data_IF_993477803316
#
_entry.id   IF_993477803316
#
_cell.length_a   1.000
_cell.length_b   1.000
_cell.length_c   1.000
_cell.angle_alpha   90.00
_cell.angle_beta   90.00
_cell.angle_gamma   90.00
#
_symmetry.space_group_name_H-M   'P 1'
#
loop_
_entity.id
_entity.type
_entity.pdbx_description
1 polymer ?
#
# COMPACT_ATOMS: atom_id res chain seq x y z
N UNK A 1 23.52 -8.35 -4.96
CA UNK A 1 24.32 -9.61 -5.85
C UNK A 1 22.61 -9.96 -6.36
N UNK A 2 22.83 -10.85 -7.77
CA UNK A 2 21.66 -11.45 -8.16
C UNK A 2 21.45 -12.72 -7.39
N UNK A 3 20.68 -13.45 -7.19
CA UNK A 3 20.43 -14.81 -6.62
C UNK A 3 21.23 -15.60 -8.51
N UNK A 4 21.65 -16.89 -7.56
CA UNK A 4 21.93 -18.06 -8.81
C UNK A 4 20.54 -18.50 -9.37
N UNK A 5 20.77 -18.80 -10.61
CA UNK A 5 19.28 -19.55 -10.93
C UNK A 5 19.36 -20.57 -10.35
N UNK A 6 17.82 -21.16 -10.18
CA UNK A 6 16.74 -21.76 -8.84
C UNK A 6 15.93 -22.38 -9.54
N UNK A 7 15.48 -23.17 -8.75
CA UNK A 7 14.15 -24.09 -9.18
C UNK A 7 13.64 -24.76 -7.88
N UNK A 8 12.24 -24.28 -7.37
CA UNK A 8 11.59 -24.60 -6.53
C UNK A 8 10.90 -26.01 -6.43
N UNK A 9 10.95 -27.07 -6.17
CA UNK A 9 9.97 -28.70 -6.47
C UNK A 9 9.71 -29.13 -5.33
N UNK A 10 8.78 -30.22 -5.01
CA UNK A 10 7.84 -30.38 -4.00
C UNK A 10 6.54 -29.32 -3.15
N UNK A 11 6.42 -28.17 -3.53
CA UNK A 11 5.68 -27.33 -3.44
C UNK A 11 4.54 -27.23 -4.23
N UNK A 12 3.26 -26.54 -3.55
CA UNK A 12 2.19 -26.44 -4.40
C UNK A 12 2.48 -24.68 -5.20
N UNK A 13 2.70 -24.60 -6.32
CA UNK A 13 2.67 -23.09 -6.98
C UNK A 13 1.71 -22.16 -7.54
N UNK A 14 0.85 -21.77 -7.16
CA UNK A 14 -0.19 -20.62 -7.50
C UNK A 14 0.20 -20.16 -9.06
N UNK A 15 0.12 -20.89 -9.63
CA UNK A 15 -0.12 -20.29 -10.89
C UNK A 15 -1.56 -19.18 -11.46
N UNK A 16 -1.26 -18.84 -12.99
CA UNK A 16 -2.48 -18.38 -13.09
C UNK A 16 -3.51 -19.37 -13.77
N UNK A 17 -3.25 -20.47 -14.01
CA UNK A 17 -3.87 -22.07 -14.28
C UNK A 17 -5.14 -22.20 -13.07
N UNK A 18 -4.18 -22.19 -11.63
CA UNK A 18 -4.51 -22.62 -10.74
C UNK A 18 -2.99 -23.46 -9.61
N UNK A 19 -3.72 -23.81 -8.84
CA UNK A 19 -2.62 -24.39 -7.80
C UNK A 19 -2.20 -25.70 -8.67
N UNK A 20 -0.62 -26.28 -8.54
CA UNK A 20 0.15 -27.31 -9.52
C UNK A 20 1.25 -27.75 -8.25
N UNK A 21 1.67 -28.70 -8.64
CA UNK A 21 3.18 -29.35 -8.66
C UNK A 21 4.48 -28.98 -9.63
N UNK A 22 4.16 -28.80 -10.54
CA UNK A 22 5.17 -28.48 -11.16
C UNK A 22 6.19 -27.82 -10.91
N UNK A 23 7.86 -28.01 -11.25
CA UNK A 23 8.66 -27.09 -10.99
C UNK A 23 8.70 -25.64 -11.11
N UNK A 24 9.21 -24.83 -10.13
CA UNK A 24 9.22 -23.04 -10.40
C UNK A 24 10.59 -22.67 -10.77
N UNK A 25 10.82 -22.42 -11.84
CA UNK A 25 12.11 -22.36 -12.37
C UNK A 25 12.48 -20.55 -12.31
N UNK A 26 13.82 -20.15 -11.48
CA UNK A 26 14.09 -18.88 -11.36
C UNK A 26 15.28 -18.17 -11.68
N UNK A 27 15.49 -17.26 -13.31
CA UNK A 27 16.77 -17.01 -13.45
C UNK A 27 16.89 -15.65 -14.19
N UNK A 28 17.95 -15.46 -13.70
CA UNK A 28 18.15 -13.22 -14.03
C UNK A 28 17.16 -12.57 -13.23
N UNK A 29 16.43 -13.11 -12.52
CA UNK A 29 15.33 -12.37 -11.68
C UNK A 29 14.00 -12.61 -12.18
N UNK A 30 13.70 -13.02 -12.90
CA UNK A 30 12.48 -13.79 -13.66
C UNK A 30 12.13 -15.34 -13.48
N UNK A 31 11.22 -15.34 -13.64
CA UNK A 31 10.13 -16.56 -13.41
C UNK A 31 10.51 -17.77 -14.75
N UNK A 32 11.48 -18.65 -14.55
CA UNK A 32 12.14 -19.09 -15.41
C UNK A 32 10.46 -20.06 -16.58
N UNK A 33 10.54 -20.16 -17.91
CA UNK A 33 9.77 -21.14 -18.35
C UNK A 33 9.98 -22.78 -18.39
N UNK A 34 11.37 -23.23 -18.16
CA UNK A 34 12.27 -24.36 -17.55
C UNK A 34 12.77 -24.03 -16.57
N UNK A 35 12.76 -25.04 -15.61
CA UNK A 35 13.77 -25.43 -14.25
C UNK A 35 15.12 -25.95 -14.07
N UNK A 36 15.51 -24.92 -13.92
CA UNK A 36 17.12 -24.90 -14.10
C UNK A 36 17.90 -24.33 -12.84
N UNK A 37 19.44 -24.82 -13.22
CA UNK A 37 20.01 -24.61 -11.72
C UNK A 37 19.47 -24.97 -10.23
N UNK A 38 20.09 -24.52 -9.64
CA UNK A 38 19.73 -24.99 -8.32
C UNK A 38 18.50 -25.53 -7.16
N UNK A 39 18.08 -27.02 -7.05
CA UNK A 39 16.81 -27.39 -7.05
C UNK A 39 16.64 -26.71 -5.61
N UNK A 40 15.79 -26.25 -5.07
CA UNK A 40 15.50 -26.04 -3.64
C UNK A 40 13.91 -26.92 -3.66
N UNK A 41 14.20 -27.64 -3.01
CA UNK A 41 13.11 -28.94 -2.70
C UNK A 41 12.23 -28.07 -1.31
N UNK A 42 11.04 -27.94 -1.25
CA UNK A 42 10.17 -26.96 -0.06
C UNK A 42 8.85 -28.56 0.01
N UNK A 43 9.03 -29.01 0.44
CA UNK A 43 8.12 -30.45 0.43
C UNK A 43 6.78 -30.20 1.52
N UNK A 44 5.42 -29.73 0.61
CA UNK A 44 4.39 -29.44 1.27
C UNK A 44 4.39 -27.71 1.68
N UNK A 45 5.23 -27.07 0.74
CA UNK A 45 4.87 -25.76 1.23
C UNK A 45 4.09 -24.91 -0.23
N UNK A 46 3.29 -23.87 0.18
CA UNK A 46 2.44 -23.26 -0.82
C UNK A 46 3.19 -21.77 -1.37
N UNK A 47 3.98 -21.91 -2.95
CA UNK A 47 4.72 -20.97 -3.33
C UNK A 47 3.21 -20.01 -3.91
N UNK A 48 3.54 -18.84 -3.42
CA UNK A 48 2.39 -17.55 -4.31
C UNK A 48 2.60 -16.89 -4.90
N UNK A 49 2.69 -15.83 -5.88
CA UNK A 49 2.71 -14.51 -6.39
C UNK A 49 3.20 -13.73 -4.92
N UNK A 50 4.61 -12.77 -5.29
CA UNK A 50 4.44 -11.91 -4.15
C UNK A 50 3.50 -11.27 -3.44
N UNK A 51 3.62 -10.98 -2.42
CA UNK A 51 1.99 -9.50 -2.25
C UNK A 51 2.85 -7.97 -2.36
N UNK A 52 1.47 -7.28 -3.13
CA UNK A 52 1.79 -5.94 -3.47
C UNK A 52 0.94 -5.17 -2.82
N UNK A 53 1.48 -4.53 -1.92
CA UNK A 53 0.89 -3.54 -1.12
C UNK A 53 1.06 -2.09 -1.39
N UNK A 54 -0.70 -1.91 -1.77
CA UNK A 54 -0.66 -0.74 -2.46
C UNK A 54 -0.72 0.94 -1.43
N UNK A 55 -0.96 0.43 -0.44
CA UNK A 55 -1.37 1.76 1.16
C UNK A 55 -0.74 1.08 2.42
N UNK A 56 0.27 1.31 3.02
CA UNK A 56 1.04 0.95 4.72
C UNK A 56 1.22 1.94 4.96
N UNK A 57 0.70 2.90 6.00
CA UNK A 57 1.38 3.62 7.15
C UNK A 57 1.81 3.43 8.05
N UNK A 58 1.77 2.14 8.10
CA UNK A 58 2.47 0.89 9.27
C UNK A 58 4.45 1.75 9.78
N UNK A 59 4.49 2.23 8.36
CA UNK A 59 6.15 2.48 8.83
C UNK A 59 6.81 3.47 10.13
N UNK A 60 5.53 4.38 10.16
CA UNK A 60 5.40 5.42 10.81
C UNK A 60 6.00 4.83 12.50
N UNK A 61 5.62 3.58 12.71
CA UNK A 61 5.97 3.39 14.37
C UNK A 61 7.19 2.83 14.15
N UNK A 62 8.22 3.08 12.82
CA UNK A 62 9.34 2.48 13.36
C UNK A 62 9.99 3.91 12.58
N UNK A 63 9.76 4.93 12.13
CA UNK A 63 10.27 5.88 11.99
C UNK A 63 9.87 6.73 13.96
N UNK A 64 8.83 6.76 14.26
CA UNK A 64 8.62 7.07 15.42
C UNK A 64 8.71 6.74 16.46
N UNK A 65 9.29 5.61 16.46
CA UNK A 65 8.63 4.95 18.19
C UNK A 65 8.26 5.63 19.25
N UNK A 66 9.09 6.71 19.73
CA UNK A 66 8.65 7.84 20.61
C UNK A 66 8.94 9.33 19.98
N UNK A 67 8.28 10.08 21.11
CA UNK A 67 8.51 11.54 20.45
C UNK A 67 9.93 12.28 20.61
N UNK A 68 10.73 13.28 20.18
CA UNK A 68 12.04 13.46 19.72
C UNK A 68 13.14 12.43 19.90
N UNK A 69 12.84 11.31 19.57
CA UNK A 69 13.66 10.23 19.77
C UNK A 69 14.44 10.00 18.02
N UNK A 70 14.07 10.57 17.31
CA UNK A 70 14.58 9.78 15.99
C UNK A 70 15.70 11.16 15.31
N UNK A 71 16.93 10.95 15.37
CA UNK A 71 18.38 11.20 14.44
C UNK A 71 18.36 10.32 13.16
N UNK A 72 17.98 9.25 12.93
CA UNK A 72 18.22 8.44 11.52
C UNK A 72 16.70 7.84 10.80
N UNK A 73 16.24 8.10 10.05
CA UNK A 73 15.52 7.83 9.19
C UNK A 73 15.44 6.67 8.51
N UNK A 74 16.86 6.26 7.93
CA UNK A 74 17.29 4.66 7.43
C UNK A 74 17.46 3.75 8.04
N UNK A 75 17.94 3.88 9.30
CA UNK A 75 17.34 2.99 10.42
C UNK A 75 15.94 2.64 10.42
N UNK A 76 15.28 3.45 11.03
CA UNK A 76 13.56 3.33 10.60
C UNK A 76 13.17 2.61 9.55
N UNK A 77 13.68 3.22 8.39
CA UNK A 77 13.71 2.58 7.31
C UNK A 77 13.54 0.88 7.03
N UNK A 78 14.79 0.80 7.29
CA UNK A 78 15.58 -0.45 7.31
C UNK A 78 14.76 -1.35 8.28
N UNK A 79 14.15 -1.10 9.35
CA UNK A 79 13.12 -1.96 9.59
C UNK A 79 11.82 -2.00 9.88
N UNK A 80 11.35 -1.31 9.04
CA UNK A 80 9.84 -1.44 8.09
C UNK A 80 10.13 -2.31 7.18
N UNK A 81 11.28 -1.83 6.31
CA UNK A 81 11.46 -2.86 5.18
C UNK A 81 11.82 -4.79 5.34
N UNK A 82 12.25 -4.84 6.81
CA UNK A 82 12.46 -5.77 7.25
C UNK A 82 11.17 -6.75 7.72
N UNK A 83 9.76 -6.13 8.42
CA UNK A 83 8.70 -6.12 8.58
C UNK A 83 7.93 -6.68 7.63
N UNK A 84 8.24 -6.10 6.12
CA UNK A 84 7.29 -6.32 5.55
C UNK A 84 7.75 -7.26 4.55
N UNK A 85 8.81 -7.73 4.58
CA UNK A 85 9.89 -8.90 3.63
C UNK A 85 9.20 -10.25 4.79
N UNK A 86 9.04 -10.06 6.09
CA UNK A 86 8.87 -11.25 6.72
C UNK A 86 7.39 -11.27 6.92
N UNK A 87 6.52 -10.28 6.17
CA UNK A 87 5.40 -10.60 6.00
C UNK A 87 4.84 -10.45 4.49
N UNK A 88 5.56 -11.04 3.57
CA UNK A 88 5.54 -11.55 2.23
C UNK A 88 5.24 -10.55 1.21
N UNK A 89 5.45 -9.05 1.66
CA UNK A 89 5.07 -7.93 0.94
C UNK A 89 6.70 -7.77 -0.17
N UNK A 90 6.33 -8.48 -1.29
CA UNK A 90 7.67 -8.16 -1.98
C UNK A 90 7.73 -6.73 -2.96
N UNK A 91 6.59 -5.84 -2.95
CA UNK A 91 6.41 -4.36 -3.30
C UNK A 91 5.75 -3.88 -2.28
N UNK A 92 6.30 -2.64 -2.06
CA UNK A 92 5.19 -1.88 -0.91
C UNK A 92 4.74 -0.72 -0.96
N UNK A 93 3.84 0.34 -1.08
CA UNK A 93 3.57 1.61 -1.01
C UNK A 93 3.86 2.08 0.28
N UNK A 94 4.94 2.72 0.39
CA UNK A 94 4.31 3.71 1.87
C UNK A 94 3.34 5.14 1.60
N UNK A 95 2.61 4.94 2.29
CA UNK A 95 1.88 5.74 2.72
C UNK A 95 2.22 7.24 2.88
N UNK A 96 2.74 8.04 2.90
CA UNK A 96 3.67 9.42 3.03
C UNK A 96 2.45 10.60 3.56
N UNK A 97 2.25 11.17 4.00
CA UNK A 97 1.22 12.16 3.85
C UNK A 97 2.59 13.58 3.82
N UNK A 98 1.46 14.58 3.23
CA UNK A 98 1.87 15.69 3.23
C UNK A 98 0.56 16.96 3.54
N UNK A 99 0.80 16.91 4.86
CA UNK A 99 -0.57 17.32 5.53
C UNK A 99 -0.24 18.01 6.25
N UNK A 100 -1.55 19.27 6.59
CA UNK A 100 -1.29 20.36 7.77
C UNK A 100 -1.35 20.01 9.34
N UNK A 101 -1.88 18.60 9.17
CA UNK A 101 -1.37 17.84 10.44
C UNK A 101 -0.06 18.21 10.90
N UNK A 102 0.79 18.11 10.46
CA UNK A 102 2.11 18.59 10.87
C UNK A 102 2.99 17.44 11.38
N UNK A 103 4.54 17.30 12.27
CA UNK A 103 4.88 16.18 12.96
C UNK A 103 5.46 15.38 11.71
N UNK A 104 4.94 13.99 11.40
CA UNK A 104 5.52 13.33 10.47
C UNK A 104 5.01 12.99 9.27
N UNK A 105 3.50 13.83 9.20
CA UNK A 105 2.76 14.02 8.56
C UNK A 105 2.84 15.24 7.57
N UNK A 106 4.05 16.29 7.88
CA UNK A 106 4.04 17.90 7.50
C UNK A 106 4.85 17.39 6.51
N UNK A 107 5.20 18.62 5.61
CA UNK A 107 5.98 19.07 4.32
C UNK A 107 7.09 18.72 4.89
N UNK A 108 7.94 19.02 5.69
CA UNK A 108 9.32 18.91 6.00
C UNK A 108 9.48 17.43 5.72
N UNK A 109 8.92 16.95 7.00
CA UNK A 109 9.22 15.52 6.98
C UNK A 109 8.65 14.48 6.07
N UNK A 110 7.99 14.92 5.42
CA UNK A 110 8.02 14.12 3.74
C UNK A 110 8.51 14.63 2.84
N UNK A 111 9.75 15.21 2.62
CA UNK A 111 10.77 15.68 2.22
C UNK A 111 12.06 14.79 2.58
N UNK A 112 11.98 15.07 3.99
CA UNK A 112 12.83 13.97 4.58
C UNK A 112 13.42 13.02 4.56
N UNK A 113 11.94 12.15 4.40
CA UNK A 113 11.58 10.61 4.53
C UNK A 113 11.80 10.46 3.20
N UNK A 114 11.63 11.24 2.25
CA UNK A 114 11.55 10.77 0.74
C UNK A 114 13.14 10.86 0.52
N UNK A 115 14.05 11.63 0.71
CA UNK A 115 14.90 11.64 0.45
C UNK A 115 15.85 10.63 1.05
N UNK A 116 15.48 9.83 2.17
CA UNK A 116 16.08 8.95 3.19
C UNK A 116 15.53 7.55 2.69
N UNK A 117 14.36 7.51 1.98
CA UNK A 117 13.98 6.44 0.54
C UNK A 117 15.00 6.16 -0.44
N UNK A 118 15.23 6.78 -0.64
CA UNK A 118 15.81 7.47 -1.88
C UNK A 118 17.47 6.47 -1.63
N UNK A 119 17.71 7.25 -0.63
CA UNK A 119 19.01 6.47 -0.13
C UNK A 119 19.12 4.85 0.54
N UNK A 120 17.91 4.63 0.70
CA UNK A 120 17.55 3.43 1.13
C UNK A 120 17.42 2.37 -0.10
N UNK A 121 16.33 3.04 -0.85
CA UNK A 121 16.36 1.47 -2.15
C UNK A 121 17.40 0.51 -2.34
N UNK A 122 18.58 0.98 -3.32
CA UNK A 122 19.45 0.73 -3.39
C UNK A 122 20.12 -0.85 -2.56
N UNK A 123 19.99 -0.74 -0.97
CA UNK A 123 20.12 -1.38 -0.25
C UNK A 123 19.73 -2.51 0.25
N UNK A 124 18.13 -2.29 -0.10
CA UNK A 124 17.61 -3.50 0.25
C UNK A 124 16.76 -4.05 -1.36
N UNK A 125 16.23 -5.20 -0.95
CA UNK A 125 15.86 -5.65 -2.19
C UNK A 125 14.19 -5.75 -2.30
N UNK A 126 13.44 -5.61 -1.67
CA UNK A 126 12.12 -5.41 -1.14
C UNK A 126 12.03 -3.97 -2.13
N UNK A 127 11.40 -3.73 -2.83
CA UNK A 127 10.72 -3.25 -3.61
C UNK A 127 9.94 -1.51 -3.00
N UNK A 128 10.16 -0.98 -2.74
CA UNK A 128 9.78 0.30 -1.82
C UNK A 128 9.13 1.91 -2.72
N UNK A 129 8.48 1.93 -2.70
CA UNK A 129 7.47 2.97 -3.23
C UNK A 129 6.41 3.56 -2.06
N UNK A 130 6.19 4.98 -2.95
CA UNK A 130 5.50 5.35 -1.94
C UNK A 130 3.87 6.10 -2.75
N UNK A 131 3.31 5.92 -1.51
CA UNK A 131 2.09 7.01 -2.00
C UNK A 131 2.09 8.24 -1.29
N UNK A 132 1.98 9.40 -2.34
CA UNK A 132 1.36 10.72 -1.29
C UNK A 132 0.33 11.07 -1.13
N UNK A 133 -0.08 10.79 0.64
CA UNK A 133 -1.55 11.36 0.65
C UNK A 133 -1.31 13.02 1.40
N UNK A 134 -2.21 13.80 0.30
CA UNK A 134 -2.13 14.84 -0.29
C UNK A 134 -3.45 15.70 0.63
N UNK A 135 -3.43 16.67 1.69
CA UNK A 135 -4.71 17.44 1.97
C UNK A 135 -4.86 18.46 1.04
N UNK A 136 -6.03 18.42 0.33
CA UNK A 136 -6.90 19.19 -0.35
C UNK A 136 -6.83 20.26 -0.50
N UNK A 137 -6.61 21.25 0.78
CA UNK A 137 -6.69 21.83 1.12
C UNK A 137 -5.44 22.92 1.76
N UNK A 138 -4.23 22.27 1.39
CA UNK A 138 -2.86 23.26 1.61
C UNK A 138 -2.72 24.10 -0.30
N UNK A 139 -3.71 24.47 -1.39
CA UNK A 139 -3.96 24.65 -2.18
C UNK A 139 -2.61 25.98 -3.05
N UNK A 140 -1.55 26.49 -1.58
CA UNK A 140 -0.70 27.00 -1.74
C UNK A 140 0.45 26.16 -2.02
N UNK A 141 0.23 25.16 -1.51
CA UNK A 141 1.66 24.03 -1.55
C UNK A 141 1.53 23.30 -3.07
N UNK A 142 0.73 23.28 -3.99
CA UNK A 142 0.44 22.54 -5.01
C UNK A 142 1.52 22.60 -5.78
N UNK A 143 2.69 23.84 -6.28
CA UNK A 143 3.69 23.81 -6.49
C UNK A 143 4.83 22.92 -6.59
N UNK A 144 4.76 23.08 -5.10
CA UNK A 144 5.57 22.49 -3.93
C UNK A 144 5.62 20.89 -3.86
N UNK A 145 4.59 20.72 -4.11
CA UNK A 145 4.08 18.92 -3.95
C UNK A 145 4.55 18.79 -5.59
N UNK A 146 4.21 19.59 -6.74
CA UNK A 146 4.38 18.88 -8.03
C UNK A 146 6.05 18.69 -8.32
N UNK A 147 6.46 19.76 -7.57
CA UNK A 147 8.21 19.43 -7.19
C UNK A 147 8.61 18.40 -6.83
N UNK A 148 8.35 18.04 -5.17
CA UNK A 148 8.32 16.99 -4.72
C UNK A 148 8.04 15.85 -5.38
N UNK A 149 6.81 15.80 -6.07
CA UNK A 149 6.61 14.25 -6.94
C UNK A 149 7.39 13.90 -8.15
N UNK A 150 8.07 15.27 -8.19
CA UNK A 150 8.61 15.20 -9.66
C UNK A 150 10.09 14.53 -9.22
N UNK A 151 10.49 15.63 -8.25
CA UNK A 151 11.86 14.96 -7.56
C UNK A 151 12.32 13.34 -7.05
N UNK A 152 11.29 12.85 -6.64
CA UNK A 152 11.53 11.33 -6.30
C UNK A 152 10.83 10.11 -6.85
N UNK A 153 10.24 10.61 -8.40
CA UNK A 153 9.55 10.01 -9.11
C UNK A 153 8.48 9.30 -8.44
N UNK A 154 7.31 9.64 -8.03
CA UNK A 154 6.34 9.17 -7.43
C UNK A 154 5.01 9.11 -8.16
N UNK A 155 4.58 8.08 -8.65
CA UNK A 155 3.81 7.51 -9.46
C UNK A 155 2.15 7.23 -8.75
N UNK A 156 1.89 7.34 -7.87
CA UNK A 156 0.98 7.13 -6.80
C UNK A 156 0.58 8.69 -5.70
N UNK A 157 -0.55 8.81 -6.07
CA UNK A 157 -1.49 10.20 -4.98
C UNK A 157 -2.28 9.69 -4.68
N UNK A 158 -2.98 10.23 -3.30
CA UNK A 158 -4.53 9.72 -2.78
C UNK A 158 -4.54 11.29 -1.79
N UNK A 159 -5.55 11.98 -2.70
CA UNK A 159 -6.45 12.74 -2.06
C UNK A 159 -7.17 13.08 -1.14
N UNK A 160 -6.85 13.63 0.43
CA UNK A 160 -7.34 13.61 2.05
C UNK A 160 -8.14 15.26 1.74
N UNK A 161 -9.43 14.49 2.21
CA UNK A 161 -9.48 16.06 3.72
C UNK A 161 -9.63 15.58 5.35
N UNK A 162 -9.30 15.97 5.87
CA UNK A 162 -9.33 15.47 7.51
C UNK A 162 -9.83 17.03 8.04
N UNK A 163 -10.14 18.21 7.10
CA UNK A 163 -10.73 19.17 8.03
C UNK A 163 -11.66 18.42 8.84
N UNK A 164 -11.76 18.97 10.28
CA UNK A 164 -13.82 18.52 10.77
C UNK A 164 -14.61 19.60 10.46
N UNK A 165 -14.22 20.02 9.45
CA UNK A 165 -15.32 21.32 8.36
C UNK A 165 -16.84 21.32 9.62
N UNK A 166 -17.50 20.17 9.74
CA UNK A 166 -18.54 20.46 10.46
C UNK A 166 -18.71 20.88 11.41
N UNK A 167 -17.18 20.61 12.63
CA UNK A 167 -17.33 21.21 13.84
C UNK A 167 -16.79 23.11 13.45
N UNK A 168 -16.43 23.00 12.86
CA UNK A 168 -16.06 24.60 11.97
C UNK A 168 -17.19 25.62 11.91
N UNK A 169 -17.73 25.14 11.02
CA UNK A 169 -18.85 25.59 10.84
C UNK A 169 -19.72 25.80 11.50
N UNK A 170 -20.23 25.02 12.88
CA UNK A 170 -20.64 25.07 14.12
C UNK A 170 -20.15 26.07 15.20
N UNK A 171 -18.58 26.66 14.73
CA UNK A 171 -17.65 27.57 15.84
C UNK A 171 -17.35 26.48 17.05
N UNK A 172 -17.37 25.30 16.74
CA UNK A 172 -17.05 24.17 17.61
C UNK A 172 -15.64 23.89 17.56
N UNK A 173 -15.04 23.70 19.00
CA UNK A 173 -13.61 23.67 19.29
C UNK A 173 -13.47 22.06 18.69
N UNK A 174 -12.67 21.49 17.33
CA UNK A 174 -12.78 20.44 16.78
C UNK A 174 -12.23 19.09 18.20
N UNK A 175 -12.96 18.11 18.26
CA UNK A 175 -12.18 16.64 19.22
C UNK A 175 -10.91 16.15 19.19
N UNK A 176 -9.96 16.18 20.05
CA UNK A 176 -8.37 16.19 19.91
C UNK A 176 -7.69 17.08 19.30
N UNK A 177 -8.36 18.15 18.96
CA UNK A 177 -7.38 19.62 18.60
C UNK A 177 -6.27 19.47 19.04
N UNK A 178 -6.14 19.85 20.59
CA UNK A 178 -4.94 19.82 21.69
C UNK A 178 -3.84 19.36 21.29
N UNK A 179 -4.36 17.86 21.00
CA UNK A 179 -3.74 16.90 20.92
C UNK A 179 -2.69 16.66 20.02
N UNK A 180 -3.28 17.29 18.71
CA UNK A 180 -3.11 17.15 17.37
C UNK A 180 -2.15 18.19 17.05
N UNK A 181 -2.69 19.57 17.73
CA UNK A 181 -1.25 20.65 17.96
C UNK A 181 0.09 20.27 18.77
N UNK A 182 -0.22 19.66 19.92
CA UNK A 182 1.53 19.59 20.13
C UNK A 182 1.71 18.35 19.21
N UNK A 183 1.37 17.34 18.79
CA UNK A 183 2.21 16.40 17.99
C UNK A 183 2.81 17.42 16.76
N UNK A 184 2.03 18.56 16.39
CA UNK A 184 2.22 19.05 15.47
C UNK A 184 3.39 20.22 15.74
N UNK A 185 3.65 20.25 17.25
CA UNK A 185 4.54 21.27 17.81
C UNK A 185 4.15 22.64 18.07
N UNK A 186 2.77 22.81 17.42
CA UNK A 186 2.06 23.98 17.28
C UNK A 186 1.51 24.48 18.53
N UNK A 187 1.11 26.10 19.08
CA UNK A 187 0.17 26.23 20.49
C UNK A 187 -1.44 26.21 19.65
N UNK A 188 -2.46 25.32 20.55
CA UNK A 188 -3.74 25.19 20.19
C UNK A 188 -4.32 26.43 19.38
N UNK A 189 -4.30 27.29 19.63
CA UNK A 189 -5.01 28.91 19.68
C UNK A 189 -4.59 28.75 18.00
N UNK A 190 -3.50 28.53 17.88
CA UNK A 190 -2.72 28.56 16.62
C UNK A 190 -2.82 27.74 15.58
N UNK A 191 -2.79 26.48 16.12
CA UNK A 191 -3.13 24.81 15.22
C UNK A 191 -5.39 25.61 14.96
N UNK A 192 -6.01 26.19 16.01
CA UNK A 192 -7.79 26.18 15.80
C UNK A 192 -7.61 26.99 14.67
N UNK A 193 -6.82 28.38 14.70
CA UNK A 193 -6.79 29.31 13.38
C UNK A 193 -6.04 29.15 12.14
N UNK A 194 -5.31 27.93 12.14
CA UNK A 194 -4.96 27.32 10.75
C UNK A 194 -6.39 26.56 10.41
N UNK A 195 -6.48 25.33 11.32
CA UNK A 195 -7.80 24.75 10.61
C UNK A 195 -9.18 25.94 9.82
N UNK A 196 -8.96 26.89 11.13
CA UNK A 196 -10.24 27.52 10.98
C UNK A 196 -10.13 28.39 9.20
N UNK A 197 -8.78 28.82 9.04
CA UNK A 197 -8.37 29.44 7.59
C UNK A 197 -8.32 28.58 6.28
N UNK A 198 -8.11 27.20 6.78
CA UNK A 198 -8.25 26.08 5.78
C UNK A 198 -9.98 26.29 5.38
N UNK A 199 -10.65 25.94 6.65
CA UNK A 199 -11.99 25.74 6.55
C UNK A 199 -12.59 26.91 5.17
N UNK A 200 -12.39 28.34 5.91
CA UNK A 200 -12.87 29.35 5.26
C UNK A 200 -12.56 29.26 3.49
N UNK A 201 -11.36 28.48 3.27
CA UNK A 201 -11.22 28.62 1.56
C UNK A 201 -11.49 27.74 1.19
N UNK A 202 -12.71 26.72 1.90
CA UNK A 202 -12.84 25.06 1.13
C UNK A 202 -13.33 25.68 -0.11
N UNK A 203 -14.06 26.66 -0.72
CA UNK A 203 -14.85 27.19 -1.66
C UNK A 203 -14.01 26.88 -3.14
N UNK A 204 -12.95 27.11 -2.98
CA UNK A 204 -11.36 27.79 -3.34
C UNK A 204 -11.01 26.23 -3.99
N UNK A 205 -11.12 25.20 -3.44
CA UNK A 205 -10.46 24.37 -3.27
C UNK A 205 -11.10 23.41 -4.26
N UNK A 206 -12.26 22.69 -5.01
CA UNK A 206 -12.58 22.59 -5.85
C UNK A 206 -11.75 22.76 -7.94
N UNK A 207 -11.86 24.16 -8.09
CA UNK A 207 -11.30 25.07 -8.72
C UNK A 207 -9.73 24.49 -8.84
N UNK A 208 -8.77 24.68 -7.52
CA UNK A 208 -7.59 24.67 -7.60
C UNK A 208 -7.07 22.89 -7.61
N UNK A 209 -8.01 21.78 -7.32
CA UNK A 209 -7.86 20.72 -7.19
C UNK A 209 -8.04 19.81 -8.44
N UNK A 210 -9.14 20.52 -9.62
CA UNK A 210 -9.33 20.24 -10.38
C UNK A 210 -7.73 20.31 -11.54
N UNK A 211 -7.37 21.80 -11.39
CA UNK A 211 -6.24 21.95 -12.01
C UNK A 211 -5.37 21.02 -11.90
N UNK A 212 -4.80 20.98 -10.56
CA UNK A 212 -3.43 20.59 -9.64
C UNK A 212 -4.00 18.60 -10.30
N UNK A 213 -4.63 18.50 -10.03
CA UNK A 213 -5.04 16.90 -10.75
C UNK A 213 -4.73 16.78 -11.76
N UNK A 214 -5.51 17.79 -12.98
CA UNK A 214 -4.89 17.55 -14.30
C UNK A 214 -3.58 17.51 -14.62
N UNK A 215 -2.84 18.70 -14.20
CA UNK A 215 -1.13 18.30 -14.27
C UNK A 215 -0.32 17.56 -13.73
N UNK A 216 -1.08 16.56 -12.75
CA UNK A 216 -0.55 15.12 -11.97
C UNK A 216 -0.76 13.97 -13.18
N UNK A 217 -2.30 14.11 -13.74
CA UNK A 217 -2.50 12.95 -14.87
C UNK A 217 -1.92 12.77 -15.96
N UNK A 218 -1.43 14.29 -16.60
CA UNK A 218 -0.60 14.69 -17.72
C UNK A 218 0.91 14.07 -17.12
N UNK A 219 1.33 13.84 -15.98
CA UNK A 219 2.48 13.24 -15.98
C UNK A 219 2.41 11.57 -15.32
N UNK A 220 1.59 10.99 -15.99
CA UNK A 220 1.26 9.53 -15.52
C UNK A 220 0.89 9.21 -14.04
N UNK A 221 1.11 10.23 -13.41
CA UNK A 221 0.73 9.65 -11.85
C UNK A 221 -0.81 9.20 -11.67
N UNK A 222 -1.13 7.88 -11.16
CA UNK A 222 -2.26 7.51 -10.60
C UNK A 222 -2.75 8.42 -9.30
N UNK A 223 -3.81 8.78 -9.62
CA UNK A 223 -4.95 9.32 -8.82
C UNK A 223 -6.25 8.67 -7.91
N UNK A 224 -5.79 9.15 -6.49
CA UNK A 224 -7.15 8.41 -5.61
C UNK A 224 -7.92 9.32 -4.78
N UNK A 225 -8.75 9.45 -4.49
CA UNK A 225 -9.93 9.86 -3.27
C UNK A 225 -9.69 8.91 -2.49
N UNK A 226 -9.60 9.15 -1.08
CA UNK A 226 -10.10 8.43 0.36
C UNK A 226 -11.28 9.18 0.55
N UNK A 227 -11.85 8.07 1.50
CA UNK A 227 -13.37 7.90 2.15
C UNK A 227 -14.18 8.37 1.21
N UNK A 228 -14.27 8.18 0.31
CA UNK A 228 -15.65 8.70 -0.70
C UNK A 228 -16.93 8.07 -0.21
N UNK A 229 -17.46 9.34 0.82
CA UNK A 229 -18.69 9.13 1.42
C UNK A 229 -19.97 9.07 0.70
N UNK A 230 -20.37 9.45 -0.43
CA UNK A 230 -21.35 9.75 -1.37
C UNK A 230 -20.81 9.17 -2.52
N UNK A 231 -21.71 8.80 -3.99
CA UNK A 231 -22.28 8.60 -4.97
C UNK A 231 -21.84 9.53 -5.69
N UNK A 232 -21.70 10.80 -5.05
CA UNK A 232 -21.85 12.30 -5.96
C UNK A 232 -20.37 12.47 -5.66
N UNK A 233 -19.91 12.28 -4.22
CA UNK A 233 -18.12 12.50 -3.92
C UNK A 233 -17.19 11.91 -5.41
N UNK A 234 -17.52 10.18 -4.87
CA UNK A 234 -16.73 9.63 -6.19
C UNK A 234 -17.58 9.99 -7.38
N UNK A 235 -18.59 10.39 -8.29
CA UNK A 235 -18.77 11.02 -9.53
C UNK A 235 -17.44 12.20 -9.43
N UNK A 236 -17.54 12.94 -8.88
CA UNK A 236 -16.83 14.13 -8.67
C UNK A 236 -15.64 13.96 -8.69
N UNK A 237 -14.80 13.13 -8.04
CA UNK A 237 -13.27 12.77 -8.11
C UNK A 237 -12.91 11.92 -9.53
N UNK A 238 -14.17 11.39 -9.84
CA UNK A 238 -13.94 10.70 -11.21
C UNK A 238 -14.04 12.06 -12.02
N UNK A 239 -14.52 12.79 -12.07
CA UNK A 239 -14.66 14.23 -13.00
C UNK A 239 -13.32 14.37 -13.01
N UNK A 240 -12.61 14.44 -12.29
CA UNK A 240 -11.14 15.18 -11.96
C UNK A 240 -10.16 13.60 -12.06
N UNK A 241 -10.25 13.16 -12.44
CA UNK A 241 -9.02 11.86 -13.08
C UNK A 241 -8.83 11.27 -12.12
N UNK A 242 -9.60 11.38 -10.82
CA UNK A 242 -9.00 9.86 -9.99
C UNK A 242 -9.72 8.96 -10.20
N UNK A 243 -9.23 7.82 -10.47
CA UNK A 243 -9.18 6.47 -11.02
C UNK A 243 -9.63 5.63 -9.95
N UNK A 244 -8.78 5.88 -8.53
CA UNK A 244 -8.89 5.18 -7.25
C UNK A 244 -9.64 5.41 -6.49
N UNK A 245 -10.19 4.53 -5.78
CA UNK A 245 -11.72 4.84 -4.46
C UNK A 245 -10.97 4.14 -3.40
N UNK A 246 -9.84 4.98 -2.62
CA UNK A 246 -9.88 4.26 -1.44
C UNK A 246 -10.84 4.28 -0.07
N UNK A 247 -10.87 3.03 0.26
CA UNK A 247 -12.05 3.15 1.16
C UNK A 247 -12.92 3.60 1.46
N UNK A 248 -14.00 3.40 0.32
CA UNK A 248 -15.22 4.00 0.28
C UNK A 248 -15.73 3.61 1.76
N UNK A 249 -16.84 4.51 1.95
CA UNK A 249 -18.12 3.96 3.30
C UNK A 249 -18.61 3.20 3.38
N UNK A 250 -19.03 2.92 1.85
CA UNK A 250 -20.71 2.55 1.65
C UNK A 250 -20.56 1.80 0.42
N UNK A 251 -21.51 0.57 0.47
CA UNK A 251 -21.61 -0.79 -0.43
C UNK A 251 -21.69 0.24 -1.72
N UNK A 252 -22.76 1.55 -1.87
CA UNK A 252 -23.08 2.33 -2.83
C UNK A 252 -22.64 2.48 -3.58
N UNK A 253 -21.16 3.23 -2.89
CA UNK A 253 -20.34 3.87 -3.55
C UNK A 253 -19.54 2.76 -3.85
N UNK A 254 -19.21 1.80 -3.28
CA UNK A 254 -18.10 0.43 -4.22
C UNK A 254 -19.18 0.41 -4.97
N UNK A 255 -19.70 -0.10 -5.29
CA UNK A 255 -20.65 -0.70 -6.47
C UNK A 255 -20.89 0.47 -7.70
N UNK A 256 -21.09 1.75 -7.12
CA UNK A 256 -20.75 2.97 -8.48
C UNK A 256 -19.22 2.63 -8.87
N UNK A 257 -18.53 2.61 -8.22
CA UNK A 257 -17.38 2.86 -8.48
C UNK A 257 -16.82 1.75 -9.45
N UNK A 258 -17.14 0.45 -8.96
CA UNK A 258 -16.98 -0.62 -9.36
C UNK A 258 -17.29 -0.69 -10.84
N UNK A 259 -19.38 -0.47 -11.21
CA UNK A 259 -19.72 -0.10 -12.48
C UNK A 259 -18.62 1.00 -13.28
N UNK A 260 -18.43 1.87 -12.97
CA UNK A 260 -17.86 2.51 -13.39
C UNK A 260 -16.23 2.53 -14.04
N UNK A 261 -16.14 1.41 -13.41
CA UNK A 261 -14.33 0.55 -13.72
C UNK A 261 -13.30 1.75 -13.07
N UNK A 262 -13.54 2.28 -11.80
CA UNK A 262 -12.85 2.67 -10.69
C UNK A 262 -12.21 1.81 -10.43
N UNK A 263 -10.75 1.55 -9.63
CA UNK A 263 -10.22 0.97 -8.87
C UNK A 263 -10.82 1.11 -7.25
N UNK A 264 -10.84 -0.06 -6.65
CA UNK A 264 -11.09 0.27 -5.14
C UNK A 264 -10.49 -0.64 -4.04
N UNK A 265 -9.41 0.05 -3.63
CA UNK A 265 -8.68 -0.33 -2.03
C UNK A 265 -9.33 -0.34 -1.22
N UNK A 266 -9.55 -1.91 -0.57
CA UNK A 266 -10.20 -1.48 1.05
C UNK A 266 -9.21 -2.27 2.20
N UNK A 267 -9.00 -1.64 3.44
CA UNK A 267 -8.31 -2.34 4.34
C UNK A 267 -8.04 -3.63 4.58
N UNK A 268 -6.82 -4.43 4.20
CA UNK A 268 -6.95 -5.80 4.94
C UNK A 268 -7.31 -6.31 6.63
N UNK A 269 -6.73 -5.24 7.07
CA UNK A 269 -7.23 -5.26 8.85
C UNK A 269 -8.62 -5.51 9.16
N UNK A 270 -9.26 -4.83 8.12
CA UNK A 270 -10.93 -4.88 8.45
C UNK A 270 -11.80 -6.14 8.06
N UNK A 271 -11.10 -6.54 7.21
CA UNK A 271 -11.17 -8.34 6.60
C UNK A 271 -10.97 -9.13 7.77
N UNK A 272 -9.95 -9.00 8.53
CA UNK A 272 -9.60 -10.25 9.42
C UNK A 272 -10.30 -10.01 10.70
N UNK A 273 -10.53 -8.43 11.11
CA UNK A 273 -11.73 -8.41 12.40
C UNK A 273 -13.00 -8.87 11.99
N UNK A 274 -13.13 -9.57 11.13
CA UNK A 274 -14.67 -9.80 10.50
C UNK A 274 -16.04 -8.56 11.06
N UNK A 275 -15.49 -7.46 11.46
CA UNK A 275 -16.56 -6.21 11.36
C UNK A 275 -16.12 -4.97 10.61
N UNK A 276 -17.30 -4.14 10.25
CA UNK A 276 -17.04 -2.80 9.87
C UNK A 276 -16.76 -1.75 11.01
N UNK A 277 -15.85 -1.31 11.15
CA UNK A 277 -16.03 0.27 11.98
C UNK A 277 -16.72 1.01 11.67
N UNK A 278 -17.49 1.45 12.78
CA UNK A 278 -18.24 2.72 12.59
C UNK A 278 -19.66 2.71 11.82
N UNK A 279 -20.21 1.53 11.41
CA UNK A 279 -20.70 1.52 10.80
C UNK A 279 -20.79 1.81 9.01
N UNK A 280 -19.24 1.99 8.56
CA UNK A 280 -19.11 1.27 7.53
C UNK A 280 -19.30 0.76 6.53
N UNK A 281 -19.39 0.22 5.04
CA UNK A 281 -19.39 -0.96 4.84
C UNK A 281 -18.15 -2.09 5.02
N UNK A 282 -18.30 -2.83 5.01
CA UNK A 282 -17.47 -4.13 5.50
C UNK A 282 -16.44 -4.53 4.22
N UNK A 283 -15.15 -3.87 4.41
CA UNK A 283 -14.34 -4.66 3.52
C UNK A 283 -14.04 -6.18 3.08
N UNK A 284 -15.06 -6.92 4.02
CA UNK A 284 -14.57 -8.46 3.57
C UNK A 284 -16.10 -8.95 2.75
N UNK A 285 -16.92 -7.84 2.84
CA UNK A 285 -18.49 -8.18 1.94
C UNK A 285 -17.94 -7.33 0.78
N UNK A 286 -17.48 -6.32 0.57
CA UNK A 286 -16.79 -5.64 -0.85
C UNK A 286 -15.75 -6.69 -1.45
N UNK A 287 -15.07 -7.37 -1.05
CA UNK A 287 -14.44 -8.27 -1.56
C UNK A 287 -15.21 -9.00 -1.86
N UNK A 288 -16.20 -10.06 -0.79
CA UNK A 288 -16.88 -10.88 -1.39
C UNK A 288 -17.72 -10.83 -2.58
N UNK A 289 -18.07 -9.69 -2.75
CA UNK A 289 -19.24 -8.92 -4.00
C UNK A 289 -18.29 -8.77 -5.26
N UNK A 290 -16.98 -8.79 -5.38
CA UNK A 290 -16.02 -8.84 -6.10
C UNK A 290 -16.10 -7.53 -6.96
N UNK A 291 -16.29 -6.19 -5.92
CA UNK A 291 -16.41 -4.81 -6.03
C UNK A 291 -14.47 -4.28 -5.29
N UNK A 292 -14.13 -5.39 -5.28
CA UNK A 292 -12.56 -5.16 -4.03
C UNK A 292 -11.26 -5.24 -5.39
N UNK A 293 -11.04 -4.03 -5.51
CA UNK A 293 -9.65 -4.76 -6.36
C UNK A 293 -8.48 -4.98 -5.84
N UNK A 294 -7.79 -3.71 -4.77
CA UNK A 294 -6.77 -4.30 -3.62
C UNK A 294 -7.15 -4.36 -2.06
N UNK A 295 -6.46 -5.20 -1.39
CA UNK A 295 -6.14 -5.45 -0.07
C UNK A 295 -4.79 -5.15 0.55
N UNK A 296 -5.17 -3.59 1.47
CA UNK A 296 -3.88 -3.08 1.50
C UNK A 296 -3.71 -2.86 2.76
N UNK A 297 -2.31 -3.20 3.26
CA UNK A 297 -1.75 -3.15 4.81
C UNK A 297 -2.11 -2.41 5.85
N UNK A 298 -2.69 -0.99 5.74
CA UNK A 298 -3.49 -0.11 6.36
C UNK A 298 -1.87 0.00 7.25
N UNK A 299 -2.20 0.29 8.16
CA UNK A 299 -1.22 -0.15 9.79
C UNK A 299 -1.20 -1.25 9.86
N UNK A 300 -1.75 -2.16 9.40
CA UNK A 300 -1.13 -3.85 10.28
C UNK A 300 -0.50 -4.63 9.22
N UNK A 301 0.72 -4.88 8.75
CA UNK A 301 1.63 -5.49 7.51
C UNK A 301 1.31 -7.17 7.58
N UNK A 302 0.71 -7.97 8.59
CA UNK A 302 0.50 -9.54 8.30
C UNK A 302 -0.69 -9.25 7.36
N UNK A 303 -1.47 -8.21 8.02
CA UNK A 303 -2.97 -8.42 7.21
C UNK A 303 -3.28 -8.23 5.96
N UNK A 304 -2.70 -8.01 4.57
CA UNK A 304 -2.96 -9.33 3.78
C UNK A 304 -2.69 -10.40 3.59
N UNK A 305 -1.74 -11.01 4.11
CA UNK A 305 -1.66 -11.91 3.71
C UNK A 305 -2.82 -12.72 4.76
N UNK A 306 -3.67 -12.32 5.74
CA UNK A 306 -4.38 -13.05 6.81
C UNK A 306 -5.81 -12.99 5.88
N UNK A 307 -5.96 -11.97 5.17
CA UNK A 307 -7.43 -11.47 5.19
C UNK A 307 -7.64 -12.43 3.41
N UNK A 308 -6.09 -12.70 2.22
CA UNK A 308 -6.62 -13.26 1.75
C UNK A 308 -6.70 -14.60 1.66
N UNK A 309 -6.03 -15.33 3.47
CA UNK A 309 -6.48 -16.61 3.27
C UNK A 309 -7.67 -16.94 4.44
N UNK A 310 -8.24 -15.77 4.63
CA UNK A 310 -9.31 -15.42 5.52
C UNK A 310 -10.79 -15.60 4.19
N UNK A 311 -10.47 -14.99 3.10
CA UNK A 311 -11.11 -15.19 2.00
C UNK A 311 -11.47 -16.44 1.09
N UNK A 312 -10.32 -17.09 1.40
CA UNK A 312 -10.05 -18.33 0.28
C UNK A 312 -10.89 -19.59 0.70
N UNK A 313 -11.58 -19.66 1.89
CA UNK A 313 -12.55 -20.62 1.92
C UNK A 313 -14.06 -20.47 1.13
N UNK A 314 -14.15 -18.83 1.13
CA UNK A 314 -15.31 -18.24 0.13
C UNK A 314 -15.20 -18.19 -1.42
N UNK A 315 -14.11 -17.75 -1.99
CA UNK A 315 -13.84 -17.07 -2.96
C UNK A 315 -12.87 -18.26 -3.50
N UNK A 316 -12.04 -19.40 -3.28
CA UNK A 316 -10.99 -19.56 -3.97
C UNK A 316 -9.80 -18.98 -3.44
N UNK A 317 -8.92 -19.71 -3.33
CA UNK A 317 -7.70 -19.27 -3.36
C UNK A 317 -6.86 -18.32 -4.11
N UNK A 318 -7.09 -18.55 -5.53
CA UNK A 318 -6.58 -17.76 -6.78
C UNK A 318 -7.00 -16.55 -6.49
N UNK A 319 -8.65 -16.25 -6.33
CA UNK A 319 -9.47 -15.18 -6.29
C UNK A 319 -9.04 -14.21 -5.09
N UNK A 320 -8.73 -14.98 -3.97
CA UNK A 320 -8.58 -14.28 -2.89
C UNK A 320 -7.45 -13.66 -3.02
N UNK A 321 -6.27 -14.32 -3.54
CA UNK A 321 -5.12 -13.79 -3.54
C UNK A 321 -5.15 -12.87 -4.40
N UNK A 322 -5.62 -12.79 -5.60
CA UNK A 322 -5.59 -11.94 -6.24
C UNK A 322 -5.45 -10.66 -5.75
N UNK A 323 -6.52 -10.37 -4.50
CA UNK A 323 -6.76 -8.68 -4.45
C UNK A 323 -5.15 -8.68 -3.25
N UNK A 324 -4.71 -9.09 -3.16
CA UNK A 324 -2.99 -8.89 -2.77
C UNK A 324 -1.82 -8.62 -3.57
N UNK A 325 -2.08 -8.89 -4.73
CA UNK A 325 -1.02 -9.20 -5.58
C UNK A 325 -1.83 -9.05 -7.48
N UNK A 326 -2.31 -9.94 -8.05
CA UNK A 326 -2.38 -9.30 -9.33
C UNK A 326 -3.20 -8.25 -9.64
N UNK A 327 -4.23 -7.85 -8.70
CA UNK A 327 -5.29 -7.03 -8.38
C UNK A 327 -4.11 -5.35 -8.52
N UNK A 328 -3.27 -5.34 -7.50
CA UNK A 328 -2.85 -4.19 -6.80
C UNK A 328 -1.97 -4.23 -7.93
N UNK A 329 -1.04 -5.23 -8.66
CA UNK A 329 -0.36 -5.25 -9.67
C UNK A 329 -0.67 -4.03 -10.56
N UNK A 330 -1.84 -4.51 -11.13
CA UNK A 330 -2.48 -4.10 -12.33
C UNK A 330 -3.58 -2.89 -11.96
N UNK A 331 -3.54 -2.57 -10.96
CA UNK A 331 -4.48 -0.97 -10.60
C UNK A 331 -3.02 -0.30 -10.71
N UNK A 332 -1.60 -0.44 -10.16
CA UNK A 332 -0.40 0.25 -10.18
C UNK A 332 0.41 0.26 -11.51
N UNK A 333 -0.56 -0.61 -12.73
CA UNK A 333 0.37 -0.64 -13.61
C UNK A 333 1.52 -1.34 -13.92
N UNK A 334 2.09 -2.64 -12.70
CA UNK A 334 3.15 -2.98 -12.59
C UNK A 334 2.75 -4.47 -13.66
N UNK A 335 3.32 -4.59 -14.69
CA UNK A 335 2.85 -5.80 -15.86
C UNK A 335 3.67 -6.82 -15.65
N UNK A 336 5.03 -6.53 -14.76
CA UNK A 336 5.71 -7.26 -14.63
C UNK A 336 5.64 -8.70 -13.57
N UNK A 337 4.47 -8.52 -12.56
CA UNK A 337 4.74 -9.12 -11.28
C UNK A 337 3.19 -9.40 -10.92
N UNK A 338 3.03 -9.74 -9.71
CA UNK A 338 1.54 -9.59 -9.35
C UNK A 338 0.86 -11.78 -10.05
N UNK A 339 2.34 -12.24 -10.33
CA UNK A 339 1.90 -13.27 -11.20
C UNK A 339 3.10 -14.48 -11.26
N UNK A 340 2.55 -16.12 -11.43
CA UNK A 340 4.31 -16.67 -11.37
C UNK A 340 4.36 -17.49 -12.80
N UNK A 341 3.92 -16.57 -13.82
CA UNK A 341 4.26 -16.78 -15.43
C UNK A 341 5.66 -16.65 -15.53
N UNK A 342 5.85 -17.49 -16.65
CA UNK A 342 6.78 -17.39 -17.27
C UNK A 342 7.29 -16.08 -17.93
N UNK A 343 8.75 -15.30 -17.63
CA UNK A 343 9.04 -13.78 -17.90
C UNK A 343 8.60 -12.86 -17.22
N UNK A 344 7.79 -12.91 -16.14
CA UNK A 344 7.56 -12.43 -14.91
C UNK A 344 8.26 -12.24 -13.78
N UNK A 345 8.75 -10.83 -13.74
CA UNK A 345 9.64 -10.92 -12.52
C UNK A 345 9.29 -11.90 -11.31
N UNK A 346 10.57 -12.04 -10.37
CA UNK A 346 10.67 -13.16 -9.72
C UNK A 346 9.82 -12.50 -7.92
N UNK A 347 9.01 -12.16 -8.24
CA UNK A 347 8.47 -11.98 -7.12
C UNK A 347 7.45 -12.96 -6.19
N UNK A 348 8.03 -13.63 -5.19
CA UNK A 348 7.14 -14.87 -4.59
C UNK A 348 7.25 -14.85 -2.82
N UNK A 349 6.39 -15.56 -2.22
CA UNK A 349 6.14 -15.97 -1.31
C UNK A 349 5.95 -17.31 -1.16
N UNK A 350 6.86 -17.95 -0.08
CA UNK A 350 6.80 -19.55 0.08
C UNK A 350 5.89 -19.45 1.53
N UNK A 351 4.90 -20.38 1.33
CA UNK A 351 4.26 -20.21 3.10
C UNK A 351 4.50 -21.89 3.45
N UNK A 352 5.24 -21.43 4.78
CA UNK A 352 5.85 -22.09 5.77
C UNK A 352 4.54 -23.17 6.12
N UNK A 353 4.73 -24.86 5.82
CA UNK A 353 3.57 -25.59 6.38
C UNK A 353 3.50 -25.79 7.59
N UNK A 354 4.73 -25.79 8.72
CA UNK A 354 3.75 -25.83 9.86
C UNK A 354 3.48 -24.71 10.67
N UNK A 355 4.15 -23.45 10.28
CA UNK A 355 3.60 -22.27 11.12
C UNK A 355 2.56 -21.41 9.88
N UNK A 356 2.00 -22.05 9.03
CA UNK A 356 1.31 -21.53 8.23
C UNK A 356 1.25 -19.95 8.02
N UNK A 357 2.36 -19.54 7.75
CA UNK A 357 2.85 -18.16 7.49
C UNK A 357 4.39 -18.28 6.29
N UNK A 358 4.51 -16.91 5.82
CA UNK A 358 5.40 -16.88 4.93
C UNK A 358 6.54 -17.31 5.72
N UNK A 359 7.27 -18.08 5.18
CA UNK A 359 8.84 -18.33 5.49
C UNK A 359 9.88 -18.66 4.40
N UNK A 360 9.70 -17.55 2.97
CA UNK A 360 10.18 -17.53 2.24
C UNK A 360 9.99 -15.95 1.68
N UNK A 361 10.59 -14.73 1.69
CA UNK A 361 9.72 -13.83 0.83
C UNK A 361 11.39 -13.53 -0.44
N UNK A 362 10.60 -13.71 -1.54
CA UNK A 362 11.90 -13.27 -2.68
C UNK A 362 10.68 -12.24 -4.08
N UNK A 363 11.96 -11.13 -3.80
CA UNK A 363 11.62 -10.22 -4.65
C UNK A 363 12.92 -9.75 -6.01
N UNK A 364 12.10 -9.83 -6.81
CA UNK A 364 13.11 -9.71 -8.46
C UNK A 364 14.47 -10.71 -7.93
N UNK A 365 13.90 -11.75 -7.64
CA UNK A 365 14.88 -12.45 -7.98
C UNK A 365 15.87 -12.86 -6.76
N UNK A 366 15.43 -11.98 -5.47
CA UNK A 366 16.44 -11.74 -4.76
C UNK A 366 15.90 -12.03 -3.01
N UNK A 367 16.16 -13.05 -2.23
CA UNK A 367 15.67 -13.32 -0.87
C UNK A 367 15.46 -11.91 -0.17
N UNK A 368 14.29 -12.06 0.16
CA UNK A 368 14.25 -10.60 1.29
C UNK A 368 14.17 -11.13 2.51
N UNK A 369 13.66 -12.59 3.08
CA UNK A 369 13.25 -13.10 4.04
C UNK A 369 13.12 -14.95 4.07
N UNK A 370 13.79 -15.33 5.14
CA UNK A 370 14.10 -17.00 4.97
C UNK A 370 14.17 -17.04 6.55
N UNK A 371 12.50 -17.47 7.18
CA UNK A 371 12.64 -18.53 8.44
C UNK A 371 13.84 -19.21 8.44
N UNK A 372 14.20 -20.03 9.73
CA UNK A 372 14.55 -20.94 9.59
C UNK A 372 14.84 -22.35 8.98
N UNK A 373 13.48 -22.98 8.26
CA UNK A 373 13.43 -23.64 7.62
C UNK A 373 13.89 -23.42 6.25
N UNK A 374 13.32 -22.55 5.78
CA UNK A 374 13.84 -22.24 4.46
C UNK A 374 15.22 -21.82 4.21
N UNK A 375 15.99 -21.78 5.50
CA UNK A 375 17.39 -20.64 5.56
C UNK A 375 17.95 -22.53 5.53
N UNK A 376 17.54 -23.16 6.30
CA UNK A 376 17.89 -24.53 6.47
C UNK A 376 18.65 -25.34 4.75
N UNK A 377 16.89 -24.98 3.84
CA UNK A 377 17.02 -25.74 2.94
C UNK A 377 17.63 -24.64 1.54
N UNK A 378 18.07 -23.71 1.76
CA UNK A 378 18.75 -22.88 0.76
C UNK A 378 20.16 -22.50 1.31
N UNK A 379 21.02 -23.25 2.11
CA UNK A 379 22.38 -23.32 2.50
C UNK A 379 22.48 -25.20 2.79
N UNK A 380 22.01 -25.77 2.06
CA UNK A 380 21.70 -27.38 1.83
C UNK A 380 22.26 -27.79 0.41
N UNK A 381 20.85 -26.85 -0.29
CA UNK A 381 20.73 -27.03 -1.70
C UNK A 381 22.15 -27.17 -2.58
#
# INVERSE_FOLDING_TARGET
>A
MMMPDLHITGAQVLRPEGLCDAPLGIAAGQVAAEASGRALHLPGWQVLPGIVDVHGDGFERHLAPRRGAMRDLGAGLMAAEAELAANGITTAYLAQFYSWEGGMRGPEFAAAMLRALDDMRPRVATDLRVQLRVEIHLIDDYTAIEALIAAHDIGYVVFNDHIPHDALARGKRPPRLTGQALKSGRNPEAHLALLQSLHDRREEVPAALNQFAARLSSRNVLLGSHDDATTADRQTARGQGLRVSEFPETAEVAAEATEAGDAIVMGAPNVVRGQSHAGKVSAGFIAREGMCTALASDYHYPAPFQAAMALAPDMGLGAAWALVSSGPAAMLGLRDRGTLASGARADLVAINPETRRPGLTVSGGRITYADHQAAAVLLTA
#
